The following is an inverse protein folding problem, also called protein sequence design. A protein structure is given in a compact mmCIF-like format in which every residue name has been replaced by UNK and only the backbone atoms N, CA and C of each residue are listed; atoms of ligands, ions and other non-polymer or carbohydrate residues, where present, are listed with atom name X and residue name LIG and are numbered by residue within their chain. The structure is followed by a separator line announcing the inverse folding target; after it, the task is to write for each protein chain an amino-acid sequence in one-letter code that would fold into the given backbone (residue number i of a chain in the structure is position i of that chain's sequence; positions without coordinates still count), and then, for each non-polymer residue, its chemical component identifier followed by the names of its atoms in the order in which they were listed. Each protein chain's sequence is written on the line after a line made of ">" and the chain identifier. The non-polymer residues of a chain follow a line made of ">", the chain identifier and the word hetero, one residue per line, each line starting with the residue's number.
data_IF_003738723400
#
_entry.id   IF_003738723400
#
_cell.length_a   1.000
_cell.length_b   1.000
_cell.length_c   1.000
_cell.angle_alpha   90.00
_cell.angle_beta   90.00
_cell.angle_gamma   90.00
#
_symmetry.space_group_name_H-M   'P 1'
#
loop_
_entity.id
_entity.type
_entity.pdbx_description
1 polymer ?
#
# COMPACT_ATOMS: atom_id res chain seq x y z
N UNK A 1 -84.18 70.26 36.25
CA UNK A 1 -84.10 69.79 36.85
C UNK A 1 -85.47 68.57 36.63
N UNK A 2 -84.72 67.65 36.19
CA UNK A 2 -85.33 66.41 36.25
C UNK A 2 -83.70 64.99 36.61
N UNK A 3 -83.67 64.86 37.73
CA UNK A 3 -83.05 63.74 38.13
C UNK A 3 -83.05 62.36 37.40
N UNK A 4 -82.54 62.20 36.33
CA UNK A 4 -82.87 60.65 35.99
C UNK A 4 -82.40 59.55 36.92
N UNK A 5 -82.46 58.93 37.79
CA UNK A 5 -81.89 58.32 38.67
C UNK A 5 -81.15 56.61 37.85
N UNK A 6 -80.14 57.04 37.95
CA UNK A 6 -79.70 55.35 37.44
C UNK A 6 -80.17 54.63 38.59
N UNK A 7 -81.18 53.47 38.29
CA UNK A 7 -80.94 52.12 39.06
C UNK A 7 -80.04 51.42 38.33
N UNK A 8 -78.86 51.76 39.56
CA UNK A 8 -77.41 50.69 39.20
C UNK A 8 -78.16 48.89 39.67
N UNK A 9 -78.92 48.42 38.90
CA UNK A 9 -79.31 46.82 38.84
C UNK A 9 -77.89 46.40 39.79
N UNK A 10 -77.69 46.06 40.94
CA UNK A 10 -76.98 45.32 41.56
C UNK A 10 -77.41 43.94 41.25
N UNK A 11 -76.91 43.62 40.01
CA UNK A 11 -76.56 41.73 39.68
C UNK A 11 -75.32 41.21 40.33
N UNK A 12 -76.22 40.11 41.10
CA UNK A 12 -75.27 39.54 42.44
C UNK A 12 -74.77 38.60 41.05
N UNK A 13 -73.40 38.09 40.97
CA UNK A 13 -73.51 36.96 39.97
C UNK A 13 -73.64 35.75 40.76
N UNK A 14 -74.63 34.77 40.59
CA UNK A 14 -74.90 33.45 41.13
C UNK A 14 -74.13 32.22 40.71
N UNK A 15 -73.32 31.60 41.62
CA UNK A 15 -72.73 30.22 41.23
C UNK A 15 -73.76 29.65 40.05
N UNK A 16 -72.87 29.01 38.78
CA UNK A 16 -73.92 28.19 37.66
C UNK A 16 -74.27 26.78 38.34
N UNK A 17 -75.14 26.54 37.94
CA UNK A 17 -75.52 25.16 38.25
C UNK A 17 -74.48 23.64 38.59
N UNK A 18 -73.45 23.86 37.75
CA UNK A 18 -72.89 22.83 37.77
C UNK A 18 -71.50 23.08 38.88
N UNK A 19 -71.20 24.24 39.28
CA UNK A 19 -70.61 24.62 40.48
C UNK A 19 -71.16 24.15 41.68
N UNK A 20 -72.42 24.73 41.79
CA UNK A 20 -73.28 24.37 42.79
C UNK A 20 -73.37 23.15 43.07
N UNK A 21 -73.99 22.14 42.27
CA UNK A 21 -73.70 20.62 41.72
C UNK A 21 -72.76 19.87 42.58
N UNK A 22 -71.06 20.38 42.29
CA UNK A 22 -70.03 19.77 42.58
C UNK A 22 -69.91 20.01 44.13
N UNK A 23 -70.10 21.25 44.44
CA UNK A 23 -69.64 21.69 46.04
C UNK A 23 -70.67 20.83 46.89
N UNK A 24 -71.94 20.86 46.28
CA UNK A 24 -72.97 19.57 47.02
C UNK A 24 -72.50 18.54 47.23
N UNK A 25 -72.16 17.67 46.35
CA UNK A 25 -71.05 16.45 46.47
C UNK A 25 -69.93 15.80 46.96
N UNK A 26 -69.18 17.29 47.15
CA UNK A 26 -67.90 16.96 47.90
C UNK A 26 -68.05 17.33 49.33
N UNK A 27 -69.31 18.51 50.06
CA UNK A 27 -69.39 18.66 51.20
C UNK A 27 -70.67 17.84 51.97
N UNK A 28 -71.65 17.53 51.16
CA UNK A 28 -72.87 16.88 51.60
C UNK A 28 -73.75 17.90 51.77
N UNK A 29 -74.69 17.30 51.45
CA UNK A 29 -75.88 19.16 51.46
C UNK A 29 -75.82 19.79 52.89
N UNK A 30 -75.64 19.22 53.74
CA UNK A 30 -75.90 20.03 55.24
C UNK A 30 -74.47 21.20 55.12
N UNK A 31 -73.28 21.45 54.36
CA UNK A 31 -72.60 22.33 54.35
C UNK A 31 -72.24 22.84 53.35
N UNK A 32 -73.41 22.12 52.15
CA UNK A 32 -73.18 22.79 50.83
C UNK A 32 -73.43 24.43 50.99
N UNK A 33 -74.27 24.08 51.39
CA UNK A 33 -75.07 26.25 51.26
C UNK A 33 -74.24 27.07 51.72
N UNK A 34 -73.61 26.98 53.15
CA UNK A 34 -72.91 27.65 53.53
C UNK A 34 -71.47 27.99 52.44
N UNK A 35 -71.14 26.74 52.35
CA UNK A 35 -70.37 26.85 51.21
C UNK A 35 -70.45 27.69 50.00
N UNK A 36 -71.90 27.43 49.51
CA UNK A 36 -72.03 28.07 48.25
C UNK A 36 -72.23 29.51 48.40
N UNK A 37 -72.90 29.71 49.98
CA UNK A 37 -72.98 31.09 50.45
C UNK A 37 -71.54 31.95 50.29
N UNK A 38 -70.66 31.58 51.21
CA UNK A 38 -69.60 32.32 51.05
C UNK A 38 -68.79 31.77 49.46
N UNK A 39 -68.91 30.78 48.90
CA UNK A 39 -68.02 31.24 47.51
C UNK A 39 -68.90 32.27 46.41
N UNK A 40 -70.01 32.62 46.80
CA UNK A 40 -71.04 33.63 46.07
C UNK A 40 -70.41 35.17 46.92
N UNK A 41 -70.56 35.35 47.98
CA UNK A 41 -70.16 36.28 48.65
C UNK A 41 -68.66 36.67 48.08
N UNK A 42 -67.49 35.62 47.87
CA UNK A 42 -66.19 35.83 47.74
C UNK A 42 -66.18 36.28 46.31
N UNK A 43 -66.96 35.79 45.68
CA UNK A 43 -66.80 36.05 43.85
C UNK A 43 -67.58 37.66 43.74
N UNK A 44 -68.66 37.51 44.53
CA UNK A 44 -69.05 39.19 44.32
C UNK A 44 -67.91 40.41 44.87
N UNK A 45 -67.45 39.77 45.95
CA UNK A 45 -66.29 40.56 46.21
C UNK A 45 -65.08 41.19 45.84
N UNK A 46 -64.97 39.62 45.02
CA UNK A 46 -63.41 39.19 44.24
C UNK A 46 -63.31 40.08 42.66
N UNK A 47 -64.09 41.40 42.64
CA UNK A 47 -63.69 41.91 41.66
C UNK A 47 -62.23 42.26 41.30
N UNK A 48 -61.91 43.37 42.46
CA UNK A 48 -60.73 43.53 42.71
C UNK A 48 -59.60 42.30 43.08
N UNK A 49 -59.45 40.83 43.35
CA UNK A 49 -58.31 40.08 43.35
C UNK A 49 -58.45 39.08 42.76
N UNK A 50 -59.13 39.08 42.07
CA UNK A 50 -59.23 37.64 41.10
C UNK A 50 -58.49 38.40 39.69
N UNK A 51 -58.59 39.57 39.21
CA UNK A 51 -58.09 39.75 38.13
C UNK A 51 -55.93 40.16 37.99
N UNK A 52 -55.96 40.56 39.30
CA UNK A 52 -54.85 40.47 39.84
C UNK A 52 -53.80 39.37 39.97
N UNK A 53 -54.17 38.14 40.60
CA UNK A 53 -53.65 36.90 40.77
C UNK A 53 -53.65 36.23 39.60
N UNK A 54 -54.71 35.55 39.08
CA UNK A 54 -54.64 34.86 37.83
C UNK A 54 -53.77 35.18 36.58
N UNK A 55 -53.94 36.90 36.42
CA UNK A 55 -53.05 37.71 35.44
C UNK A 55 -51.49 37.37 35.60
N UNK A 56 -51.29 37.35 36.80
CA UNK A 56 -49.62 37.43 37.03
C UNK A 56 -49.35 35.79 37.28
N UNK A 57 -49.96 34.84 37.62
CA UNK A 57 -49.81 33.31 37.80
C UNK A 57 -49.62 32.48 36.21
N UNK A 58 -51.05 33.32 35.16
CA UNK A 58 -50.87 33.01 33.94
C UNK A 58 -49.53 33.50 33.35
N UNK A 59 -48.98 34.83 33.48
CA UNK A 59 -47.44 34.79 33.31
C UNK A 59 -46.28 34.28 33.32
N UNK A 60 -46.16 33.76 35.06
CA UNK A 60 -45.39 32.97 35.34
C UNK A 60 -45.44 31.89 35.12
N UNK A 61 -46.20 31.01 34.89
CA UNK A 61 -46.51 29.95 34.46
C UNK A 61 -46.32 29.88 32.50
N UNK A 62 -46.32 31.04 32.17
CA UNK A 62 -46.15 31.20 30.68
C UNK A 62 -44.72 31.40 30.71
N UNK A 63 -43.72 32.06 31.43
CA UNK A 63 -42.28 32.17 31.13
C UNK A 63 -41.59 31.12 31.80
N UNK A 64 -42.01 30.46 32.51
CA UNK A 64 -41.63 28.89 33.16
C UNK A 64 -41.69 28.00 32.31
N UNK A 65 -42.70 27.80 31.58
CA UNK A 65 -42.91 26.85 30.55
C UNK A 65 -42.15 27.03 29.29
N UNK A 66 -42.04 28.43 28.80
CA UNK A 66 -40.81 29.13 27.41
C UNK A 66 -39.48 28.99 28.16
N UNK A 67 -39.01 28.50 29.51
CA UNK A 67 -37.40 28.48 29.80
C UNK A 67 -37.52 26.69 29.81
N UNK A 68 -38.17 25.83 30.56
CA UNK A 68 -38.21 24.84 30.53
C UNK A 68 -37.70 24.34 28.95
N UNK A 69 -39.10 24.45 28.22
CA UNK A 69 -39.32 23.86 26.59
C UNK A 69 -38.37 24.82 25.85
N UNK A 70 -37.39 23.71 25.44
CA UNK A 70 -36.48 24.03 24.55
C UNK A 70 -36.53 25.08 23.42
N UNK A 71 -36.30 26.36 23.44
CA UNK A 71 -36.76 27.54 23.00
C UNK A 71 -36.47 26.86 21.28
N UNK A 72 -36.96 27.29 20.50
CA UNK A 72 -36.81 27.25 19.01
C UNK A 72 -36.02 27.82 18.47
N UNK A 73 -34.81 29.04 19.28
CA UNK A 73 -33.90 29.42 19.26
C UNK A 73 -32.68 28.29 19.36
N UNK A 74 -32.98 27.61 20.80
CA UNK A 74 -31.74 26.13 21.54
C UNK A 74 -31.59 25.17 20.08
N UNK A 75 -32.91 24.85 19.55
CA UNK A 75 -32.82 23.80 18.55
C UNK A 75 -32.25 24.49 17.14
N UNK A 76 -32.61 25.56 16.85
CA UNK A 76 -31.89 26.31 15.45
C UNK A 76 -30.22 26.28 15.77
N UNK A 77 -29.96 26.57 17.08
CA UNK A 77 -28.46 26.87 17.54
C UNK A 77 -27.95 25.03 17.08
N UNK A 78 -28.62 24.50 18.34
CA UNK A 78 -27.99 23.16 17.57
C UNK A 78 -27.82 22.12 16.44
N UNK A 79 -29.09 22.71 16.05
CA UNK A 79 -29.44 21.92 14.57
C UNK A 79 -28.11 22.47 13.52
N UNK A 80 -28.08 23.77 13.73
CA UNK A 80 -26.77 24.53 13.22
C UNK A 80 -25.32 23.84 13.47
N UNK A 81 -24.88 23.35 14.37
CA UNK A 81 -23.91 23.15 14.54
C UNK A 81 -23.44 21.67 14.40
N UNK A 82 -24.80 20.89 14.42
CA UNK A 82 -24.43 19.46 14.04
C UNK A 82 -24.35 19.75 12.49
N UNK A 83 -25.11 20.59 11.74
CA UNK A 83 -24.72 20.94 10.42
C UNK A 83 -23.31 21.22 9.84
N UNK A 84 -22.74 22.33 10.62
CA UNK A 84 -21.69 22.72 10.67
C UNK A 84 -20.48 21.41 10.74
N UNK A 85 -20.72 20.56 12.12
CA UNK A 85 -19.97 19.83 12.25
C UNK A 85 -19.55 18.23 10.98
N UNK A 86 -21.07 18.19 11.09
CA UNK A 86 -21.29 17.65 9.51
C UNK A 86 -20.46 17.53 7.92
N UNK A 87 -20.42 19.03 7.65
CA UNK A 87 -19.81 19.71 6.76
C UNK A 87 -17.84 19.31 6.47
N UNK A 88 -17.61 19.57 8.18
CA UNK A 88 -16.23 20.07 8.48
C UNK A 88 -16.16 18.22 8.18
N UNK A 89 -17.02 17.38 9.01
CA UNK A 89 -16.33 16.03 8.68
C UNK A 89 -16.62 15.36 6.94
N UNK A 90 -17.44 15.95 6.61
CA UNK A 90 -17.34 16.00 4.81
C UNK A 90 -16.02 16.43 4.28
N UNK A 91 -15.78 17.57 4.62
CA UNK A 91 -14.48 17.71 4.18
C UNK A 91 -13.24 16.92 4.57
N UNK A 92 -13.35 17.17 5.54
CA UNK A 92 -12.57 15.37 5.97
C UNK A 92 -12.24 14.43 5.67
N UNK A 93 -13.36 13.89 4.87
CA UNK A 93 -13.58 12.51 4.69
C UNK A 93 -13.01 12.60 3.21
N UNK A 94 -13.42 13.51 2.29
CA UNK A 94 -12.97 13.74 0.90
C UNK A 94 -11.84 13.78 0.29
N UNK A 95 -10.46 14.80 1.48
CA UNK A 95 -9.68 14.92 1.97
C UNK A 95 -8.58 13.40 2.27
N UNK A 96 -9.23 12.87 2.77
CA UNK A 96 -8.40 11.87 3.58
C UNK A 96 -8.84 10.44 1.88
N UNK A 97 -10.16 10.69 1.44
CA UNK A 97 -9.88 9.51 0.26
C UNK A 97 -9.50 10.40 -0.78
N UNK A 98 -8.64 11.44 -0.96
CA UNK A 98 -8.46 12.06 -2.06
C UNK A 98 -6.22 11.47 -1.72
N UNK A 99 -6.20 11.85 -0.68
CA UNK A 99 -5.20 11.05 -0.10
C UNK A 99 -4.62 9.46 -0.33
N UNK A 100 -6.10 9.08 -0.45
CA UNK A 100 -6.01 7.06 -0.05
C UNK A 100 -5.47 6.87 -1.71
N UNK A 101 -6.37 7.28 -2.41
CA UNK A 101 -6.13 7.50 -3.93
C UNK A 101 -5.33 7.95 -4.59
N UNK A 102 -4.24 9.04 -4.01
CA UNK A 102 -3.05 9.07 -4.09
C UNK A 102 -1.93 8.01 -3.78
N UNK A 103 -1.86 7.62 -2.76
CA UNK A 103 -0.94 6.77 -2.31
C UNK A 103 -1.02 5.17 -3.13
N UNK A 104 -2.74 4.81 -3.39
CA UNK A 104 -2.84 4.01 -4.12
C UNK A 104 -2.26 4.07 -5.27
N UNK A 105 -2.26 5.34 -6.46
CA UNK A 105 -2.09 5.30 -7.33
C UNK A 105 -0.27 5.46 -7.68
N UNK A 106 0.09 5.73 -6.17
CA UNK A 106 2.28 5.39 -6.47
C UNK A 106 2.56 4.12 -5.93
N UNK A 107 1.55 3.66 -5.78
CA UNK A 107 1.91 2.15 -4.85
C UNK A 107 1.81 1.27 -6.30
N UNK A 108 0.82 1.22 -7.00
CA UNK A 108 0.77 0.87 -8.25
C UNK A 108 1.67 1.52 -9.45
N UNK A 109 2.15 2.49 -9.45
CA UNK A 109 3.56 2.87 -10.33
C UNK A 109 4.76 2.20 -9.63
N UNK A 110 4.75 2.28 -8.52
CA UNK A 110 6.25 1.32 -7.76
C UNK A 110 6.11 -0.26 -8.02
N UNK A 111 4.77 -0.43 -7.97
CA UNK A 111 5.08 -2.30 -8.16
C UNK A 111 5.03 -2.22 -9.91
N UNK A 112 4.71 -1.22 -10.77
CA UNK A 112 5.22 -1.39 -12.21
C UNK A 112 6.66 -1.92 -12.41
N UNK A 113 7.63 -1.07 -11.80
CA UNK A 113 9.15 -0.35 -11.83
C UNK A 113 9.68 -1.72 -10.92
N UNK A 114 8.97 -2.34 -10.42
CA UNK A 114 9.67 -3.62 -9.52
C UNK A 114 9.05 -4.39 -10.88
N UNK A 115 8.11 -4.59 -11.25
CA UNK A 115 7.86 -5.34 -12.51
C UNK A 115 8.91 -5.55 -13.46
N UNK A 116 9.41 -4.19 -13.78
CA UNK A 116 10.53 -4.14 -14.92
C UNK A 116 11.76 -4.10 -14.37
N UNK A 117 12.05 -4.32 -13.22
CA UNK A 117 13.31 -4.63 -12.42
C UNK A 117 12.97 -6.08 -12.50
N UNK A 118 12.41 -6.56 -11.90
CA UNK A 118 12.54 -8.22 -11.94
C UNK A 118 12.22 -8.19 -13.55
N UNK A 119 12.05 -8.13 -15.00
CA UNK A 119 12.22 -9.15 -15.86
C UNK A 119 13.90 -8.29 -16.45
N UNK A 120 14.15 -6.97 -16.19
CA UNK A 120 15.77 -6.84 -16.67
C UNK A 120 16.47 -7.99 -15.69
N UNK A 121 16.68 -7.84 -14.43
CA UNK A 121 16.90 -9.45 -13.63
C UNK A 121 16.99 -10.52 -14.25
N UNK A 122 16.03 -11.08 -14.68
CA UNK A 122 15.53 -12.43 -15.59
C UNK A 122 16.10 -12.22 -16.86
N UNK A 123 16.30 -11.37 -17.98
CA UNK A 123 16.69 -11.05 -18.65
C UNK A 123 18.46 -11.28 -18.45
N UNK A 124 19.49 -10.39 -17.23
CA UNK A 124 20.60 -10.29 -16.85
C UNK A 124 20.74 -11.87 -16.28
N UNK A 125 19.83 -12.69 -15.83
CA UNK A 125 20.07 -14.34 -15.34
C UNK A 125 20.29 -15.23 -16.53
N UNK A 126 19.56 -14.67 -17.69
CA UNK A 126 20.42 -15.32 -19.36
C UNK A 126 21.45 -15.34 -19.34
N UNK A 127 22.37 -14.24 -18.77
CA UNK A 127 23.97 -14.84 -19.22
C UNK A 127 24.48 -16.08 -18.38
N UNK A 128 23.36 -16.32 -17.66
CA UNK A 128 24.17 -17.85 -17.16
C UNK A 128 24.35 -18.98 -18.38
N UNK A 129 23.82 -18.94 -19.82
CA UNK A 129 23.56 -19.02 -20.87
C UNK A 129 25.48 -18.81 -21.67
N UNK A 130 25.37 -17.97 -21.74
CA UNK A 130 26.69 -17.17 -21.91
C UNK A 130 27.94 -18.01 -21.02
N UNK A 131 27.72 -17.90 -19.22
CA UNK A 131 28.83 -18.68 -18.89
C UNK A 131 28.68 -20.05 -19.17
N UNK A 132 28.11 -20.56 -19.50
CA UNK A 132 27.74 -22.14 -19.93
C UNK A 132 28.85 -22.29 -21.64
N UNK A 133 28.12 -21.41 -22.41
CA UNK A 133 29.13 -21.20 -23.86
C UNK A 133 30.48 -21.24 -23.28
N UNK A 134 30.83 -20.29 -22.76
CA UNK A 134 32.40 -19.80 -22.47
C UNK A 134 33.01 -20.90 -21.91
N UNK A 135 31.86 -21.96 -20.64
CA UNK A 135 32.73 -23.07 -20.84
C UNK A 135 32.99 -24.28 -21.48
N UNK A 136 31.93 -24.06 -22.06
CA UNK A 136 31.82 -25.11 -23.88
C UNK A 136 33.46 -24.82 -24.29
N UNK A 137 33.41 -23.68 -24.51
CA UNK A 137 34.53 -23.01 -25.39
C UNK A 137 35.96 -22.92 -24.69
N UNK A 138 35.66 -22.46 -23.95
CA UNK A 138 37.24 -23.13 -22.94
C UNK A 138 37.44 -24.84 -22.25
N UNK A 139 36.24 -25.71 -22.88
CA UNK A 139 36.92 -27.29 -22.66
C UNK A 139 37.26 -27.52 -24.23
N UNK A 140 36.49 -27.45 -25.45
CA UNK A 140 36.98 -27.09 -26.62
C UNK A 140 38.12 -27.36 -26.88
N UNK A 141 38.69 -25.73 -26.52
CA UNK A 141 40.38 -25.32 -26.44
C UNK A 141 41.42 -26.12 -25.77
N UNK A 142 40.93 -26.49 -24.64
CA UNK A 142 41.50 -27.44 -24.00
C UNK A 142 41.72 -28.69 -24.22
N UNK A 143 41.03 -29.32 -25.33
CA UNK A 143 40.97 -30.21 -25.76
C UNK A 143 42.20 -30.11 -27.10
N UNK A 144 41.56 -29.07 -27.84
CA UNK A 144 42.55 -29.03 -28.67
C UNK A 144 43.76 -28.71 -29.10
N UNK A 145 44.31 -27.82 -27.53
CA UNK A 145 45.34 -27.58 -27.34
C UNK A 145 46.45 -28.96 -26.79
N UNK A 146 45.63 -29.71 -25.82
CA UNK A 146 46.01 -31.18 -25.80
C UNK A 146 46.35 -32.05 -27.17
N UNK A 147 45.59 -31.84 -27.62
CA UNK A 147 45.74 -32.62 -29.53
C UNK A 147 47.06 -32.30 -30.31
N UNK A 148 46.93 -30.97 -30.37
CA UNK A 148 48.18 -30.35 -30.95
C UNK A 148 49.34 -30.53 -30.37
N UNK A 149 49.52 -30.34 -28.84
CA UNK A 149 50.72 -30.58 -28.14
C UNK A 149 51.33 -32.22 -28.11
N UNK A 150 49.93 -33.10 -28.58
CA UNK A 150 50.30 -35.19 -28.80
C UNK A 150 50.88 -34.60 -30.37
N UNK A 151 50.24 -34.02 -31.11
CA UNK A 151 50.85 -34.21 -32.12
C UNK A 151 52.15 -34.08 -32.49
N UNK A 152 52.55 -32.78 -32.02
CA UNK A 152 53.90 -32.13 -31.79
C UNK A 152 54.94 -32.99 -30.91
N UNK A 153 54.41 -34.01 -30.05
CA UNK A 153 55.23 -34.40 -29.87
C UNK A 153 55.66 -35.69 -30.25
N UNK A 154 54.59 -36.84 -31.47
CA UNK A 154 54.51 -37.42 -32.48
C UNK A 154 55.71 -36.91 -33.21
N UNK A 155 55.72 -36.11 -33.86
CA UNK A 155 56.52 -35.30 -35.01
C UNK A 155 57.60 -34.73 -34.58
N UNK A 156 57.97 -34.17 -33.67
CA UNK A 156 59.56 -34.45 -32.47
C UNK A 156 60.08 -35.40 -32.50
N UNK A 157 59.43 -36.64 -32.21
CA UNK A 157 60.20 -37.74 -32.20
C UNK A 157 60.25 -38.11 -33.32
N UNK A 158 59.69 -38.05 -34.49
CA UNK A 158 60.01 -38.76 -36.00
C UNK A 158 61.24 -37.87 -36.87
N UNK A 159 61.42 -36.54 -36.38
CA UNK A 159 62.16 -36.05 -36.64
C UNK A 159 63.66 -36.14 -35.51
N UNK A 160 63.29 -36.28 -34.06
CA UNK A 160 64.69 -37.40 -33.73
C UNK A 160 65.44 -38.21 -34.15
N UNK A 161 64.41 -39.33 -34.89
CA UNK A 161 64.71 -40.99 -35.43
C UNK A 161 65.29 -40.28 -36.45
N UNK A 162 64.64 -39.34 -37.03
CA UNK A 162 65.45 -39.36 -39.01
C UNK A 162 66.74 -38.70 -38.54
N UNK A 163 67.11 -37.68 -37.65
CA UNK A 163 68.47 -36.98 -37.31
C UNK A 163 69.10 -38.66 -36.64
N UNK A 164 69.00 -39.60 -36.15
CA UNK A 164 69.79 -41.01 -35.73
C UNK A 164 69.80 -41.25 -36.52
N UNK A 165 69.44 -41.33 -37.69
CA UNK A 165 69.37 -42.42 -39.12
C UNK A 165 70.07 -41.45 -40.33
N UNK A 166 69.89 -40.23 -40.12
CA UNK A 166 70.91 -39.41 -41.38
C UNK A 166 72.50 -39.65 -40.36
N UNK A 167 72.41 -39.49 -39.34
CA UNK A 167 73.96 -39.63 -38.30
C UNK A 167 74.53 -41.17 -38.52
N UNK A 168 73.95 -41.85 -38.68
CA UNK A 168 73.99 -43.34 -38.54
C UNK A 168 75.10 -43.89 -40.18
N UNK A 169 73.91 -42.95 -41.23
CA UNK A 169 74.23 -43.29 -42.19
C UNK A 169 75.31 -42.49 -43.13
N UNK A 170 75.48 -40.97 -42.55
CA UNK A 170 77.01 -40.46 -42.39
C UNK A 170 78.03 -40.97 -42.01
N UNK A 171 78.22 -41.86 -40.85
CA UNK A 171 79.27 -42.76 -40.22
C UNK A 171 79.39 -43.72 -41.15
N UNK A 172 78.53 -44.46 -41.23
CA UNK A 172 78.70 -45.69 -42.42
C UNK A 172 79.55 -45.06 -43.90
N UNK A 173 79.17 -44.32 -44.36
CA UNK A 173 79.71 -43.57 -45.49
C UNK A 173 81.01 -43.27 -45.50
N UNK A 174 81.70 -42.22 -43.97
CA UNK A 174 82.97 -41.98 -44.03
C UNK A 174 83.49 -43.07 -43.18
N UNK A 175 83.54 -44.47 -42.95
CA UNK A 175 83.98 -45.41 -42.82
C UNK A 175 84.16 -46.35 -43.52
N UNK A 176 83.14 -46.32 -44.94
CA UNK A 176 83.49 -47.12 -45.87
C UNK A 176 84.53 -45.81 -46.96
N UNK A 177 84.29 -44.75 -47.27
CA UNK A 177 85.53 -43.64 -47.50
C UNK A 177 87.08 -44.46 -47.16
N UNK A 178 87.06 -43.91 -45.51
CA UNK A 178 88.08 -44.30 -45.01
C UNK A 178 88.82 -45.68 -45.74
N UNK A 179 87.63 -46.98 -45.67
CA UNK A 179 88.22 -47.98 -45.67
C UNK A 179 88.69 -47.95 -47.52
N UNK A 180 87.89 -47.91 -48.37
CA UNK A 180 88.56 -47.36 -49.90
C UNK A 180 90.05 -46.92 -49.66
N UNK A 181 90.17 -45.68 -49.03
CA UNK A 181 91.27 -45.12 -49.18
C UNK A 181 92.38 -46.17 -48.37
N UNK A 182 92.47 -47.15 -47.49
CA UNK A 182 93.72 -47.66 -46.96
C UNK A 182 93.80 -48.59 -48.30
N UNK A 183 92.48 -49.50 -48.34
CA UNK A 183 92.72 -50.41 -49.76
C UNK A 183 93.39 -50.01 -50.98
N UNK A 184 93.22 -48.57 -51.22
CA UNK A 184 94.14 -48.04 -52.38
C UNK A 184 95.32 -47.79 -52.33
N UNK A 185 95.73 -47.73 -50.94
CA UNK A 185 97.13 -47.04 -50.53
C UNK A 185 97.80 -48.26 -49.97
N UNK A 186 97.45 -49.25 -50.03
CA UNK A 186 97.56 -50.84 -49.71
C UNK A 186 98.57 -51.00 -50.27
N UNK A 187 99.89 -51.40 -49.71
CA UNK A 187 101.16 -52.43 -50.54
C UNK A 187 100.86 -53.67 -51.57
N UNK A 188 99.49 -54.27 -51.33
CA UNK A 188 99.29 -55.36 -51.73
C UNK A 188 98.47 -54.34 -53.40
N UNK A 189 98.08 -52.96 -53.77
CA UNK A 189 97.28 -52.48 -54.55
C UNK A 189 98.73 -52.87 -55.52
N UNK A 190 99.91 -52.01 -55.17
CA UNK A 190 101.01 -51.89 -55.95
C UNK A 190 101.43 -53.56 -56.58
N UNK A 191 101.11 -54.57 -55.54
CA UNK A 191 102.03 -55.95 -55.88
C UNK A 191 100.92 -56.51 -57.22
N UNK A 192 99.57 -56.31 -57.12
CA UNK A 192 98.42 -56.25 -58.11
C UNK A 192 98.78 -55.78 -59.45
N UNK A 193 99.04 -54.49 -59.39
CA UNK A 193 99.27 -53.62 -60.55
C UNK A 193 100.42 -54.35 -61.68
N UNK A 194 101.88 -54.61 -60.19
CA UNK A 194 102.77 -55.31 -61.17
C UNK A 194 102.20 -56.77 -61.95
N UNK A 195 101.75 -57.51 -61.09
CA UNK A 195 101.36 -59.02 -61.84
C UNK A 195 100.85 -58.57 -62.82
N UNK A 196 99.15 -57.93 -62.91
CA UNK A 196 98.88 -56.76 -64.08
C UNK A 196 99.49 -57.03 -64.94
N UNK A 197 100.45 -56.32 -65.10
CA UNK A 197 101.53 -55.53 -65.88
C UNK A 197 102.63 -56.73 -66.86
N UNK A 198 102.85 -57.97 -65.79
CA UNK A 198 103.28 -58.95 -66.56
C UNK A 198 102.33 -60.15 -66.71
N UNK A 199 101.28 -59.87 -67.02
CA UNK A 199 100.25 -60.89 -67.19
C UNK A 199 99.61 -60.57 -69.11
N UNK A 200 100.09 -58.76 -69.14
CA UNK A 200 99.74 -58.53 -70.47
C UNK A 200 101.31 -58.93 -71.83
#
# INVERSE_FOLDING_TARGET
>A
MGADVMERTSHKEELNEGFKALVTNLFGQAKSKQAIEVFEEIVNDRATVTAFNFGNLKQEIIKEVRQELATKDYLHAESAKTRQEMAEMKVELKVDIAEVRQEMAEMKQELAEVKVDIAHMKQEMATKADIAEVRQEMAEMKVGLKAEMAEMKVELTEVKEGLKTTNRNMMYGGIAIITLIILFDSPLSAIIEKLLEVAK
#
